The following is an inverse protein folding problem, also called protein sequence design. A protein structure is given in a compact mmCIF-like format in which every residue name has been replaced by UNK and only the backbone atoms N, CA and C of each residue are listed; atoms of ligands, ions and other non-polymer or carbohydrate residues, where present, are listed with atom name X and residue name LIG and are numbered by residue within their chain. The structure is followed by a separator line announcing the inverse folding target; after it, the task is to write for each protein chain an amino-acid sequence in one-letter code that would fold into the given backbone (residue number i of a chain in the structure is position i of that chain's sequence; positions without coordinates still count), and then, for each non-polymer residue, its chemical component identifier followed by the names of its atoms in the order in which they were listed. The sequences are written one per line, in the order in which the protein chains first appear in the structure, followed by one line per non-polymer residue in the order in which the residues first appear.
data_IF_457383069423
#
_entry.id   IF_457383069423
#
_cell.length_a   1.000
_cell.length_b   1.000
_cell.length_c   1.000
_cell.angle_alpha   90.00
_cell.angle_beta   90.00
_cell.angle_gamma   90.00
#
_symmetry.space_group_name_H-M   'P 1'
#
loop_
_entity.id
_entity.type
_entity.pdbx_description
1 polymer ?
#
# COMPACT_ATOMS: atom_id res chain seq x y z
N UNK A 1 9.28 20.98 11.73
CA UNK A 1 8.53 19.39 11.36
C UNK A 1 9.10 18.18 11.20
N UNK A 2 10.21 18.06 12.19
CA UNK A 2 10.28 16.36 11.14
C UNK A 2 9.45 15.32 11.42
N UNK A 3 9.56 14.89 10.25
CA UNK A 3 8.41 13.44 9.82
C UNK A 3 9.30 12.75 9.69
N UNK A 4 9.55 12.16 10.39
CA UNK A 4 10.79 10.71 9.68
C UNK A 4 9.87 9.13 9.95
N UNK A 5 9.81 8.82 8.52
CA UNK A 5 9.28 7.67 8.33
C UNK A 5 8.87 6.71 9.17
N UNK A 6 8.09 5.15 8.54
CA UNK A 6 7.71 4.18 9.39
C UNK A 6 8.77 3.03 9.55
N UNK A 7 9.00 2.08 10.60
CA UNK A 7 9.43 1.11 10.67
C UNK A 7 8.49 0.00 10.63
N UNK A 8 8.93 -1.26 10.46
CA UNK A 8 7.62 -2.46 10.68
C UNK A 8 7.88 -2.89 11.95
N UNK A 9 7.00 -2.32 12.62
CA UNK A 9 6.28 -2.92 13.93
C UNK A 9 6.07 -4.51 14.07
N UNK A 10 6.85 -5.37 13.84
CA UNK A 10 6.83 -6.89 13.62
C UNK A 10 6.74 -7.86 14.92
N UNK A 11 5.84 -8.69 16.04
CA UNK A 11 6.49 -10.03 16.78
C UNK A 11 7.82 -10.44 15.83
N UNK A 12 8.56 -11.19 16.94
CA UNK A 12 9.84 -11.65 16.96
C UNK A 12 9.45 -13.17 16.20
N UNK A 13 10.14 -13.35 15.39
CA UNK A 13 9.73 -14.73 14.35
C UNK A 13 10.63 -15.37 15.12
N UNK A 14 10.63 -16.80 15.51
CA UNK A 14 11.42 -17.74 16.39
C UNK A 14 12.61 -17.88 14.83
N UNK A 15 13.72 -18.28 15.42
CA UNK A 15 14.88 -18.64 14.42
C UNK A 15 15.29 -17.08 13.36
N UNK A 16 16.69 -17.26 12.74
CA UNK A 16 17.21 -15.92 11.86
C UNK A 16 16.62 -16.02 10.92
N UNK A 17 15.94 -15.36 10.10
CA UNK A 17 15.25 -14.35 9.74
C UNK A 17 15.70 -13.08 8.96
N UNK A 18 15.95 -13.30 7.61
CA UNK A 18 16.56 -11.52 7.18
C UNK A 18 15.36 -10.38 7.03
N UNK A 19 16.02 -9.46 7.35
CA UNK A 19 15.09 -8.31 7.62
C UNK A 19 15.86 -7.07 6.68
N UNK A 20 15.29 -6.13 6.19
CA UNK A 20 15.90 -5.25 5.66
C UNK A 20 15.43 -3.88 7.19
N UNK A 21 16.69 -3.43 6.15
CA UNK A 21 16.73 -2.02 7.38
C UNK A 21 15.23 -1.36 8.30
N UNK A 22 14.31 -1.21 7.51
CA UNK A 22 13.36 -0.49 8.02
C UNK A 22 12.55 -1.78 8.81
N UNK A 23 12.63 -2.95 9.00
CA UNK A 23 12.34 -4.04 9.76
C UNK A 23 11.59 -5.14 9.17
N UNK A 24 11.25 -4.76 7.60
CA UNK A 24 10.52 -5.67 6.93
C UNK A 24 11.22 -6.56 6.75
N UNK A 25 10.25 -8.12 6.62
CA UNK A 25 11.08 -9.27 6.39
C UNK A 25 11.23 -9.30 5.07
N UNK A 26 12.22 -10.16 4.68
CA UNK A 26 12.69 -10.24 3.53
C UNK A 26 12.15 -11.93 2.70
N UNK A 27 11.65 -11.53 1.89
CA UNK A 27 10.52 -13.10 0.94
C UNK A 27 11.03 -13.20 -0.05
N UNK A 28 11.12 -14.69 -0.87
CA UNK A 28 10.90 -14.77 -2.03
C UNK A 28 10.27 -13.92 -3.07
N UNK A 29 10.11 -14.22 -4.54
CA UNK A 29 9.01 -14.69 -5.28
C UNK A 29 7.65 -14.61 -5.03
N UNK A 30 7.61 -15.76 -4.31
CA UNK A 30 5.90 -16.37 -3.99
C UNK A 30 5.73 -15.61 -2.47
N UNK A 31 6.84 -14.76 -2.07
CA UNK A 31 5.80 -14.43 -0.51
C UNK A 31 6.40 -14.72 0.46
N UNK A 32 7.28 -15.75 0.70
CA UNK A 32 7.14 -16.82 1.61
C UNK A 32 9.03 -16.54 2.00
N UNK A 33 8.96 -17.01 3.77
CA UNK A 33 10.23 -16.61 4.06
C UNK A 33 11.15 -17.58 3.38
N UNK A 34 12.63 -17.14 2.98
CA UNK A 34 13.76 -18.33 2.38
C UNK A 34 13.78 -19.45 3.55
N UNK A 35 14.18 -19.18 4.63
CA UNK A 35 13.89 -20.09 5.64
C UNK A 35 13.15 -20.41 6.22
N UNK A 36 12.00 -20.44 6.30
CA UNK A 36 10.59 -20.86 6.58
C UNK A 36 9.52 -20.75 5.47
N UNK A 37 9.87 -21.82 4.46
CA UNK A 37 8.84 -21.96 2.90
C UNK A 37 7.42 -22.09 3.70
N UNK A 38 6.99 -22.31 4.48
CA UNK A 38 5.56 -22.42 4.96
C UNK A 38 4.94 -21.32 5.79
N UNK A 39 6.36 -19.98 6.20
CA UNK A 39 5.38 -18.81 6.25
C UNK A 39 5.52 -17.77 5.10
N UNK A 40 4.55 -17.16 4.78
CA UNK A 40 4.31 -16.09 3.86
C UNK A 40 4.26 -15.34 4.66
N UNK A 41 4.64 -14.06 4.48
CA UNK A 41 4.92 -12.70 4.56
C UNK A 41 4.44 -11.61 3.17
N UNK A 42 3.35 -11.03 4.02
CA UNK A 42 2.74 -9.77 2.58
C UNK A 42 2.40 -8.54 3.53
N UNK A 43 2.22 -7.65 2.51
CA UNK A 43 1.63 -6.04 2.92
C UNK A 43 3.08 -5.17 3.19
N UNK A 44 2.59 -4.52 4.26
CA UNK A 44 4.17 -3.57 4.85
C UNK A 44 5.02 -4.63 5.34
N UNK A 45 4.15 -5.68 6.30
CA UNK A 45 5.32 -6.47 6.63
C UNK A 45 6.56 -7.33 5.48
N UNK A 46 6.05 -7.15 4.47
CA UNK A 46 6.79 -7.90 3.10
C UNK A 46 7.64 -6.70 2.95
N UNK A 47 9.31 -6.44 2.60
CA UNK A 47 10.00 -6.27 1.71
C UNK A 47 9.68 -6.60 0.41
N UNK A 48 8.76 -6.15 -0.70
CA UNK A 48 8.27 -6.43 -2.02
C UNK A 48 8.78 -5.87 -2.93
N UNK A 49 9.30 -6.85 -3.82
CA UNK A 49 10.37 -6.45 -4.61
C UNK A 49 9.91 -6.62 -6.36
N UNK A 50 10.54 -5.17 -7.02
CA UNK A 50 10.40 -5.37 -8.09
C UNK A 50 11.57 -5.09 -9.48
N UNK A 51 12.12 -6.07 -9.66
CA UNK A 51 13.43 -5.67 -10.71
C UNK A 51 14.71 -5.66 -9.88
N UNK A 52 14.57 -5.96 -8.71
CA UNK A 52 16.03 -6.12 -8.02
C UNK A 52 15.56 -4.92 -7.04
N UNK A 53 14.91 -3.52 -7.03
CA UNK A 53 14.67 -2.81 -6.09
C UNK A 53 13.48 -3.04 -4.79
N UNK A 54 13.19 -2.54 -3.80
CA UNK A 54 12.59 -3.08 -3.00
C UNK A 54 11.51 -1.43 -2.93
N UNK A 55 10.05 -2.21 -3.43
CA UNK A 55 8.80 -1.34 -3.04
C UNK A 55 8.62 -0.09 -2.01
N UNK A 56 8.02 0.78 -2.17
CA UNK A 56 7.81 1.86 -0.93
C UNK A 56 6.22 0.66 -0.44
N UNK A 57 6.00 1.16 0.63
CA UNK A 57 4.54 1.12 1.42
C UNK A 57 3.42 1.47 0.77
N UNK A 58 2.20 1.14 -0.37
CA UNK A 58 0.89 1.35 -0.25
C UNK A 58 0.13 0.18 -0.41
N UNK A 59 -1.13 0.68 -0.13
CA UNK A 59 -2.27 0.55 0.07
C UNK A 59 -2.38 -0.94 -1.51
N UNK A 60 -2.34 -0.69 -2.35
CA UNK A 60 -2.42 -1.68 -3.21
C UNK A 60 -1.68 -2.83 -3.26
N UNK A 61 -0.57 -2.29 -2.65
CA UNK A 61 0.87 -3.62 -2.98
C UNK A 61 -0.06 -4.94 -1.53
N UNK A 62 0.26 -3.93 -0.45
CA UNK A 62 -0.56 -4.97 0.90
C UNK A 62 -1.89 -5.58 0.39
N UNK A 63 -2.69 -5.05 -0.42
CA UNK A 63 -4.17 -5.57 -0.84
C UNK A 63 -3.52 -6.99 -1.61
N UNK A 64 -2.54 -6.78 -2.46
CA UNK A 64 -2.53 -7.43 -3.31
C UNK A 64 -1.41 -8.79 -3.14
N UNK A 65 -0.83 -8.51 -2.67
CA UNK A 65 0.29 -9.28 -1.77
C UNK A 65 -0.33 -9.92 -0.73
N UNK A 66 -1.28 -9.46 -0.19
CA UNK A 66 -2.26 -10.62 0.96
C UNK A 66 -2.96 -11.30 0.13
N UNK A 67 -3.28 -10.72 -0.77
CA UNK A 67 -4.44 -11.88 -1.10
C UNK A 67 -3.83 -13.14 -2.41
N UNK A 68 -2.69 -12.61 -2.53
CA UNK A 68 -1.63 -13.75 -3.35
C UNK A 68 -0.55 -14.95 -2.04
N UNK A 69 -1.05 -13.77 -1.53
CA UNK A 69 -0.21 -14.90 0.31
C UNK A 69 -1.22 -16.14 0.73
N UNK A 70 -2.23 -15.58 0.59
CA UNK A 70 -3.71 -16.44 1.07
C UNK A 70 -3.59 -17.33 -0.15
N UNK A 71 -3.85 -17.02 -1.18
CA UNK A 71 -4.03 -18.04 -2.64
C UNK A 71 -2.55 -19.63 -2.29
N UNK A 72 -1.20 -18.39 -2.06
CA UNK A 72 -0.19 -19.30 -1.57
C UNK A 72 -0.39 -20.35 -0.88
N UNK A 73 -0.74 -19.91 0.51
CA UNK A 73 -1.18 -20.73 2.02
C UNK A 73 -1.98 -21.72 1.08
N UNK A 74 -3.38 -21.55 0.75
CA UNK A 74 -4.57 -22.76 0.08
C UNK A 74 -3.98 -23.41 -0.65
N UNK A 75 -2.46 -22.86 -1.60
CA UNK A 75 -1.67 -23.98 -2.48
C UNK A 75 -1.27 -24.75 -1.78
N UNK A 76 -0.62 -24.53 -0.38
CA UNK A 76 0.24 -25.43 0.27
C UNK A 76 -0.14 -26.72 0.76
N UNK A 77 -1.56 -26.14 1.61
CA UNK A 77 -2.54 -27.02 2.28
C UNK A 77 -2.96 -27.86 0.96
N UNK A 78 -3.03 -27.74 0.03
CA UNK A 78 -3.66 -28.64 -1.03
C UNK A 78 -3.00 -29.28 -2.19
N UNK A 79 -1.34 -29.22 -1.60
CA UNK A 79 -0.06 -29.93 -2.38
C UNK A 79 -0.38 -28.89 -3.43
N UNK A 80 -0.79 -27.90 -3.95
CA UNK A 80 -0.51 -27.13 -5.15
C UNK A 80 0.81 -26.59 -5.10
N UNK A 81 0.92 -25.86 -6.19
CA UNK A 81 1.87 -25.26 -7.06
C UNK A 81 1.83 -23.45 -5.93
N UNK A 82 2.50 -23.17 -5.72
CA UNK A 82 2.36 -21.68 -5.17
C UNK A 82 2.95 -20.78 -6.39
N UNK A 83 2.45 -19.41 -6.23
CA UNK A 83 2.38 -18.75 -7.25
C UNK A 83 3.08 -16.96 -7.40
N UNK A 84 4.25 -16.70 -8.18
CA UNK A 84 5.05 -15.42 -7.69
C UNK A 84 4.18 -14.37 -7.72
N UNK A 85 4.11 -13.63 -6.68
CA UNK A 85 3.47 -12.59 -6.50
C UNK A 85 4.00 -11.28 -8.20
N UNK A 86 3.29 -10.69 -8.82
CA UNK A 86 3.39 -9.63 -9.55
C UNK A 86 2.89 -8.79 -9.01
N UNK A 87 3.73 -7.62 -8.41
CA UNK A 87 3.77 -6.25 -7.98
C UNK A 87 2.94 -5.58 -9.24
N UNK A 88 2.08 -5.08 -9.19
CA UNK A 88 1.56 -3.60 -10.31
C UNK A 88 1.59 -2.66 -9.35
N UNK A 89 2.39 -1.51 -9.92
CA UNK A 89 2.47 -0.12 -9.34
C UNK A 89 1.38 0.42 -10.06
N UNK A 90 0.38 0.71 -9.34
CA UNK A 90 -0.67 2.14 -9.34
C UNK A 90 -0.41 3.41 -9.43
N UNK A 91 0.76 3.61 -9.12
CA UNK A 91 1.38 5.30 -8.68
C UNK A 91 0.66 5.55 -7.29
N UNK A 92 0.67 6.89 -7.05
CA UNK A 92 0.29 7.56 -5.71
C UNK A 92 0.09 8.71 -5.66
N UNK A 93 -1.16 9.01 -4.48
CA UNK A 93 -1.56 10.36 -4.69
C UNK A 93 -1.46 10.62 -3.33
N UNK A 94 -0.99 12.10 -2.73
CA UNK A 94 -0.91 12.51 -2.14
C UNK A 94 -1.65 13.76 -1.21
N UNK A 95 -2.88 13.34 -0.33
CA UNK A 95 -3.10 14.33 -0.06
C UNK A 95 -2.66 15.67 0.60
N UNK A 96 -2.91 16.96 0.63
CA UNK A 96 -2.26 18.22 1.00
C UNK A 96 -3.12 18.86 1.44
N UNK A 97 -4.55 18.93 2.61
CA UNK A 97 -5.54 19.62 2.91
C UNK A 97 -6.28 20.08 1.75
N UNK A 98 -6.19 20.94 0.88
CA UNK A 98 -7.29 20.72 -0.10
C UNK A 98 -6.95 20.31 -1.52
N UNK A 99 -5.78 20.40 -1.80
CA UNK A 99 -5.03 20.11 -2.87
C UNK A 99 -4.44 18.54 -2.65
N UNK A 100 -3.93 18.04 -3.70
CA UNK A 100 -3.08 16.99 -3.83
C UNK A 100 -1.64 17.24 -4.88
N UNK A 101 -0.82 16.13 -4.69
CA UNK A 101 0.16 15.49 -5.83
C UNK A 101 0.74 13.97 -5.93
N UNK A 102 0.36 13.66 -7.05
CA UNK A 102 0.87 12.60 -7.12
C UNK A 102 1.12 12.06 -8.51
N UNK A 103 1.33 10.28 -9.01
CA UNK A 103 1.47 10.15 -9.84
C UNK A 103 0.74 8.92 -10.16
N UNK A 104 -0.41 8.87 -11.30
CA UNK A 104 -0.93 7.85 -12.15
C UNK A 104 -0.21 6.83 -12.38
N UNK A 105 -0.26 5.05 -12.68
CA UNK A 105 0.87 4.26 -13.34
C UNK A 105 1.98 4.80 -13.22
N UNK A 106 2.71 5.63 -12.32
CA UNK A 106 4.04 6.18 -11.75
C UNK A 106 4.12 6.74 -13.42
N UNK A 107 3.71 7.40 -14.41
CA UNK A 107 4.20 8.29 -15.25
C UNK A 107 2.99 9.86 -15.62
N UNK A 108 1.77 9.36 -15.20
CA UNK A 108 1.04 10.73 -15.49
C UNK A 108 1.18 11.44 -14.24
N UNK A 109 1.26 12.98 -14.26
CA UNK A 109 1.09 13.59 -13.17
C UNK A 109 -0.34 13.88 -12.67
N UNK A 110 -0.79 13.83 -11.66
CA UNK A 110 -1.91 14.60 -10.74
C UNK A 110 -1.58 15.36 -9.94
N UNK A 111 -2.29 16.39 -9.84
CA UNK A 111 -2.20 17.54 -9.45
C UNK A 111 -3.57 18.39 -8.91
N UNK A 112 -3.74 18.75 -7.34
CA UNK A 112 -4.75 19.90 -7.22
C UNK A 112 -6.13 19.26 -6.75
N UNK A 113 -7.33 19.92 -6.81
CA UNK A 113 -8.78 18.95 -6.63
C UNK A 113 -8.73 18.36 -7.02
N UNK A 114 -8.39 17.83 -8.34
CA UNK A 114 -8.54 16.76 -9.29
C UNK A 114 -8.09 15.45 -8.40
N UNK A 115 -6.41 15.63 -8.53
CA UNK A 115 -5.76 14.56 -7.76
C UNK A 115 -6.78 14.24 -6.57
N UNK A 116 -7.37 15.12 -5.39
CA UNK A 116 -7.36 15.30 -4.15
C UNK A 116 -8.90 14.13 -4.43
N UNK A 117 -9.81 14.36 -5.22
CA UNK A 117 -11.43 13.64 -5.70
C UNK A 117 -11.14 12.49 -6.20
N UNK A 118 -9.81 12.22 -6.79
CA UNK A 118 -9.54 10.63 -7.32
C UNK A 118 -8.96 10.05 -6.40
N UNK A 119 -8.36 10.50 -5.29
CA UNK A 119 -7.64 9.41 -3.89
C UNK A 119 -9.17 9.39 -2.99
N UNK A 120 -9.80 10.29 -2.86
CA UNK A 120 -11.06 9.71 -1.77
C UNK A 120 -11.63 8.77 -2.70
N UNK A 121 -12.19 8.79 -3.89
CA UNK A 121 -12.75 7.90 -4.57
C UNK A 121 -12.18 6.34 -4.42
N UNK A 122 -10.86 6.35 -4.84
CA UNK A 122 -10.16 5.28 -4.91
C UNK A 122 -9.88 4.64 -3.66
N UNK A 123 -10.20 5.12 -2.38
CA UNK A 123 -10.08 4.65 -0.67
C UNK A 123 -11.49 4.47 -0.78
N UNK A 124 -12.87 4.89 -1.23
CA UNK A 124 -14.24 4.40 -1.00
C UNK A 124 -14.07 3.06 -2.07
N UNK A 125 -14.02 3.07 -3.39
CA UNK A 125 -14.23 1.78 -4.23
C UNK A 125 -13.28 0.88 -3.31
N UNK A 126 -11.72 1.17 -3.01
CA UNK A 126 -11.17 -0.16 -2.63
C UNK A 126 -11.92 -0.65 -1.44
N UNK A 127 -12.34 -0.27 -0.27
CA UNK A 127 -12.57 -0.60 0.82
C UNK A 127 -14.16 -1.19 0.90
N UNK A 128 -15.15 -0.30 0.33
CA UNK A 128 -16.31 -0.82 0.38
C UNK A 128 -17.70 -0.28 -0.74
N UNK A 129 -16.39 -0.91 -2.08
CA UNK A 129 -17.07 -0.41 -3.50
C UNK A 129 -17.59 0.44 -3.94
N UNK A 130 -18.30 0.25 -4.82
CA UNK A 130 -19.00 2.01 -5.99
C UNK A 130 -19.90 2.82 -5.12
N UNK A 131 -21.17 2.57 -4.09
CA UNK A 131 -21.78 3.02 -3.13
C UNK A 131 -21.00 4.44 -2.29
N UNK A 132 -20.13 3.67 -1.68
CA UNK A 132 -19.03 4.43 -0.66
C UNK A 132 -18.04 5.15 -1.71
N UNK A 133 -17.32 4.81 -2.69
CA UNK A 133 -16.38 5.24 -3.74
C UNK A 133 -17.30 6.85 -3.81
N UNK A 134 -18.76 6.71 -4.29
CA UNK A 134 -19.00 7.93 -4.06
C UNK A 134 -19.52 9.02 -3.08
N UNK A 135 -19.87 8.21 -1.68
CA UNK A 135 -19.43 9.18 -0.49
C UNK A 135 -18.33 10.25 -0.47
N UNK A 136 -17.14 9.09 -0.56
CA UNK A 136 -15.48 9.60 -0.35
C UNK A 136 -15.69 10.97 -1.31
N UNK A 137 -16.44 10.68 -3.05
CA UNK A 137 -16.16 11.34 -3.97
C UNK A 137 -16.79 13.21 -3.26
N UNK A 138 -18.12 12.85 -2.90
CA UNK A 138 -18.79 14.20 -2.26
C UNK A 138 -17.99 14.68 -1.15
N UNK A 139 -17.48 13.97 -0.23
CA UNK A 139 -16.74 14.67 1.05
C UNK A 139 -15.31 15.43 0.15
N UNK A 140 -14.96 14.88 -1.09
CA UNK A 140 -13.29 15.73 -1.40
C UNK A 140 -13.62 16.69 -2.38
N UNK A 141 -15.13 17.02 -3.17
CA UNK A 141 -15.38 17.79 -3.59
C UNK A 141 -15.95 19.16 -2.38
N UNK A 142 -16.66 18.53 -1.19
CA UNK A 142 -16.68 19.53 -0.08
C UNK A 142 -15.26 20.05 0.53
N UNK A 143 -14.61 19.58 0.40
CA UNK A 143 -13.28 19.80 1.01
C UNK A 143 -12.15 20.57 0.21
N UNK A 144 -12.60 20.59 -1.09
CA UNK A 144 -12.05 21.45 -2.30
C UNK A 144 -12.72 22.55 -2.52
N UNK A 145 -13.60 22.73 -2.03
CA UNK A 145 -14.84 24.13 -2.18
C UNK A 145 -15.04 25.13 -1.01
N UNK A 146 -14.56 24.78 -0.08
CA UNK A 146 -13.96 25.11 1.22
C UNK A 146 -12.57 25.61 1.35
N UNK A 147 -12.32 27.04 1.15
CA UNK A 147 -10.92 27.61 1.42
C UNK A 147 -11.14 27.34 3.48
N UNK A 148 -10.27 26.27 3.29
CA UNK A 148 -10.01 26.17 4.77
C UNK A 148 -9.11 27.79 5.54
N UNK A 149 -10.50 28.38 6.32
CA UNK A 149 -9.32 29.20 7.48
C UNK A 149 -9.11 28.86 8.31
N UNK A 150 -7.78 28.11 7.66
CA UNK A 150 -6.58 28.31 9.03
C UNK A 150 -6.21 29.29 9.06
N UNK A 151 -6.73 30.16 10.02
CA UNK A 151 -6.23 31.27 10.76
C UNK A 151 -5.42 30.80 11.77
N UNK A 152 -3.87 31.12 11.57
CA UNK A 152 -2.93 30.76 12.09
C UNK A 152 -2.95 31.92 13.33
N UNK A 153 -3.63 32.07 14.06
CA UNK A 153 -3.75 32.77 15.30
C UNK A 153 -3.01 32.51 16.30
N UNK A 154 -1.73 33.75 16.15
CA UNK A 154 -0.01 33.67 16.70
C UNK A 154 -0.21 33.40 17.70
#
# INVERSE_FOLDING_TARGET
CWSAGMRAALEEVEGTVDRTRDGRFVTDVNLALPAHPEVFVAGDAAALNKGGETLRRAVNFSIYSGRQAGKNVAARITERAVRPFKPADLGWVIPLSEISTGKILNSIPVAGSFGLRLHYFMCGFRHFGAPQAWEFHKTALHLSRSPGSMELTG
#
